data_IF_810058270009
#
_entry.id   IF_810058270009
#
_cell.length_a   1.000
_cell.length_b   1.000
_cell.length_c   1.000
_cell.angle_alpha   90.00
_cell.angle_beta   90.00
_cell.angle_gamma   90.00
#
_symmetry.space_group_name_H-M   'P 1'
#
loop_
_entity.id
_entity.type
_entity.pdbx_description
1 polymer ?
#
# COMPACT_ATOMS: atom_id res chain seq x y z
N UNK A 1 2.39 31.08 -5.30
CA UNK A 1 3.24 29.68 -5.50
C UNK A 1 2.38 28.86 -4.89
N UNK A 2 1.86 27.82 -5.96
CA UNK A 2 0.77 26.79 -5.05
C UNK A 2 1.35 25.82 -3.99
N UNK A 3 0.67 25.89 -2.84
CA UNK A 3 1.41 25.18 -1.73
C UNK A 3 2.19 23.50 -2.44
N UNK A 4 3.24 23.26 -1.93
CA UNK A 4 3.75 22.51 -2.40
C UNK A 4 3.30 21.15 -1.63
N UNK A 5 3.03 20.13 -2.65
CA UNK A 5 2.26 18.83 -1.97
C UNK A 5 2.59 17.98 -1.01
N UNK A 6 2.31 17.48 0.32
CA UNK A 6 2.64 16.98 1.35
C UNK A 6 2.05 15.38 1.17
N UNK A 7 3.29 14.61 0.91
CA UNK A 7 2.82 13.32 1.61
C UNK A 7 3.52 13.09 3.05
N UNK A 8 2.84 11.67 3.21
CA UNK A 8 3.03 10.81 4.87
C UNK A 8 2.97 9.79 4.40
N UNK A 9 4.30 8.91 4.68
CA UNK A 9 4.35 7.62 4.95
C UNK A 9 3.56 7.06 6.10
N UNK A 10 2.97 6.22 6.00
CA UNK A 10 2.64 5.53 7.33
C UNK A 10 2.83 3.74 6.58
N UNK A 11 3.35 3.25 7.87
CA UNK A 11 3.53 1.59 7.82
C UNK A 11 2.75 0.96 9.10
N UNK A 12 1.62 0.51 8.03
CA UNK A 12 0.70 -0.30 9.10
C UNK A 12 1.30 -1.43 9.55
N UNK A 13 1.60 -1.40 10.81
CA UNK A 13 2.67 -2.99 11.83
C UNK A 13 1.44 -3.55 12.66
N UNK A 14 0.62 -4.78 12.00
CA UNK A 14 0.55 -5.62 13.42
C UNK A 14 1.29 -6.57 13.39
N UNK A 15 0.79 -7.03 15.40
CA UNK A 15 2.18 -8.16 15.53
C UNK A 15 1.05 -9.50 15.61
N UNK A 16 0.05 -9.05 14.73
CA UNK A 16 -0.71 -10.96 14.95
C UNK A 16 -0.41 -11.39 13.41
N UNK A 17 0.99 -11.65 12.99
CA UNK A 17 0.14 -12.12 11.21
C UNK A 17 0.33 -13.81 11.72
N UNK A 18 -0.50 -14.44 10.85
CA UNK A 18 -0.71 -15.75 10.88
C UNK A 18 -0.33 -16.60 10.21
N UNK A 19 0.76 -16.05 9.14
CA UNK A 19 1.48 -17.04 8.58
C UNK A 19 3.17 -16.88 8.95
N UNK A 20 3.28 -15.60 9.47
CA UNK A 20 4.69 -15.30 9.73
C UNK A 20 4.71 -15.00 11.50
N UNK A 21 4.34 -15.49 12.87
CA UNK A 21 3.90 -14.46 13.72
C UNK A 21 4.97 -13.55 14.13
N UNK A 22 4.72 -12.55 14.58
CA UNK A 22 5.45 -11.22 15.13
C UNK A 22 6.02 -10.88 14.26
N UNK A 23 6.09 -11.15 12.86
CA UNK A 23 7.58 -10.88 11.52
C UNK A 23 7.22 -9.69 11.63
N UNK A 24 6.54 -8.41 11.93
CA UNK A 24 7.32 -7.22 12.38
C UNK A 24 8.22 -6.54 13.07
N UNK A 25 8.69 -7.42 14.28
CA UNK A 25 9.92 -7.89 15.06
C UNK A 25 10.45 -8.54 15.65
N UNK A 26 10.71 -9.54 13.71
CA UNK A 26 11.67 -10.11 13.77
C UNK A 26 13.00 -9.66 13.19
N UNK A 27 14.16 -10.06 13.77
CA UNK A 27 15.38 -9.24 13.44
C UNK A 27 15.58 -9.74 12.28
N UNK A 28 16.28 -8.82 11.37
CA UNK A 28 17.76 -8.44 10.82
C UNK A 28 18.37 -8.52 10.77
N UNK A 29 19.66 -8.64 10.37
CA UNK A 29 21.14 -8.22 10.77
C UNK A 29 20.78 -7.05 11.99
N UNK A 30 20.25 -7.69 12.90
CA UNK A 30 20.19 -6.76 13.81
C UNK A 30 19.47 -5.73 14.83
N UNK A 31 18.57 -5.57 13.99
CA UNK A 31 17.41 -4.34 13.44
C UNK A 31 15.93 -5.35 13.36
N UNK A 32 14.76 -5.20 13.85
CA UNK A 32 13.82 -5.38 13.65
C UNK A 32 12.89 -4.88 12.58
N UNK A 33 12.46 -5.82 11.65
CA UNK A 33 12.28 -5.61 10.25
C UNK A 33 11.53 -4.27 10.10
N UNK A 34 10.68 -4.13 10.88
CA UNK A 34 9.84 -2.72 11.00
C UNK A 34 10.75 -1.52 10.78
N UNK A 35 11.70 -1.33 11.26
CA UNK A 35 13.17 -0.75 11.53
C UNK A 35 13.60 -0.14 9.83
N UNK A 36 13.77 -2.21 9.50
CA UNK A 36 14.41 -1.64 7.96
C UNK A 36 13.55 -1.04 7.21
N UNK A 37 11.94 -1.19 7.14
CA UNK A 37 11.21 -0.59 6.23
C UNK A 37 10.39 0.76 6.33
N UNK A 38 11.03 1.18 7.63
CA UNK A 38 11.16 2.89 7.99
C UNK A 38 11.94 3.66 7.62
N UNK A 39 13.24 2.82 7.40
CA UNK A 39 14.57 3.48 7.17
C UNK A 39 14.20 3.21 5.35
N UNK A 40 14.21 2.63 4.90
CA UNK A 40 14.10 2.46 2.98
C UNK A 40 12.87 3.45 2.99
N UNK A 41 12.08 3.72 3.79
CA UNK A 41 11.12 5.07 3.20
C UNK A 41 11.43 6.06 3.60
N UNK A 42 11.90 6.59 4.61
CA UNK A 42 12.46 7.91 5.05
C UNK A 42 13.55 8.60 4.10
N UNK A 43 14.14 7.25 3.38
CA UNK A 43 15.39 7.83 1.74
C UNK A 43 14.46 8.70 1.37
N UNK A 44 13.34 8.93 1.02
CA UNK A 44 12.50 9.27 -0.16
C UNK A 44 11.96 10.46 0.30
N UNK A 45 12.97 11.29 -1.04
CA UNK A 45 12.94 13.32 -0.70
C UNK A 45 10.68 13.32 -0.93
N UNK A 46 10.05 12.84 -1.58
CA UNK A 46 8.86 12.34 -1.99
C UNK A 46 7.96 12.51 -0.66
N UNK A 47 8.54 12.33 0.24
CA UNK A 47 7.64 12.02 1.89
C UNK A 47 8.36 13.20 2.49
N UNK A 48 7.43 13.81 2.92
CA UNK A 48 7.61 14.93 3.60
C UNK A 48 7.94 14.16 5.22
N UNK A 49 7.15 13.05 5.68
CA UNK A 49 7.84 12.99 7.41
C UNK A 49 6.85 11.08 6.96
N UNK A 50 7.66 10.13 7.89
CA UNK A 50 7.29 8.60 7.72
C UNK A 50 7.33 8.08 9.46
N UNK A 51 6.07 7.46 9.42
CA UNK A 51 5.56 6.95 10.95
C UNK A 51 4.92 5.41 10.88
N UNK A 52 5.33 4.64 11.73
CA UNK A 52 4.33 3.00 12.29
C UNK A 52 3.34 3.32 12.53
N UNK A 53 2.18 2.79 12.10
CA UNK A 53 0.65 2.31 12.52
C UNK A 53 0.57 1.52 13.42
N UNK A 54 0.54 1.25 14.74
CA UNK A 54 0.64 -0.56 15.06
C UNK A 54 -0.38 -0.11 15.83
N UNK A 55 -0.94 -1.34 16.00
CA UNK A 55 -2.00 -1.93 18.00
C UNK A 55 -1.48 -2.66 18.88
N UNK A 56 -0.14 -2.62 18.71
CA UNK A 56 0.86 -3.43 19.76
C UNK A 56 2.21 -2.24 20.45
N UNK A 57 1.78 -1.79 22.09
CA UNK A 57 2.64 -1.50 22.91
C UNK A 57 3.86 -2.15 22.75
N UNK A 58 4.54 -3.26 22.56
CA UNK A 58 5.58 -3.70 22.21
C UNK A 58 6.11 -2.97 20.30
N UNK A 59 5.48 -3.03 19.86
CA UNK A 59 6.03 -2.78 18.23
C UNK A 59 6.58 -0.95 18.41
N UNK A 60 5.65 -0.47 19.12
CA UNK A 60 5.97 1.02 19.64
C UNK A 60 7.10 1.03 20.55
N UNK A 61 7.62 -0.06 21.49
CA UNK A 61 8.70 0.34 22.50
C UNK A 61 9.59 -0.10 21.45
N UNK A 62 9.80 -1.00 20.42
CA UNK A 62 10.47 -1.56 19.59
C UNK A 62 10.82 -0.40 18.46
N UNK A 63 10.46 0.13 18.10
CA UNK A 63 10.74 1.57 17.03
C UNK A 63 11.19 2.52 18.12
N UNK A 64 10.56 2.80 19.10
CA UNK A 64 11.18 3.94 20.11
C UNK A 64 13.03 3.56 20.52
N UNK A 65 13.07 2.60 20.47
CA UNK A 65 15.11 1.87 20.72
C UNK A 65 15.66 2.25 19.79
N UNK A 66 15.04 2.77 18.43
CA UNK A 66 15.92 2.73 17.07
C UNK A 66 15.30 4.34 16.82
N UNK A 67 14.44 5.12 17.55
CA UNK A 67 14.14 6.19 17.35
C UNK A 67 13.25 6.78 16.22
N UNK A 68 12.75 5.71 16.00
CA UNK A 68 11.33 5.22 15.07
C UNK A 68 10.28 6.14 15.05
N UNK A 69 9.40 7.23 14.90
CA UNK A 69 8.75 7.23 14.73
C UNK A 69 7.51 6.38 15.08
N UNK A 70 6.16 6.13 16.17
CA UNK A 70 5.47 5.05 16.21
C UNK A 70 3.85 5.89 16.79
N UNK A 71 2.93 5.49 16.22
CA UNK A 71 1.88 5.63 17.07
C UNK A 71 0.72 4.85 17.47
N UNK A 72 0.50 4.38 18.42
CA UNK A 72 -1.16 3.20 18.58
C UNK A 72 -2.21 3.32 17.61
N UNK A 73 -2.92 2.49 16.69
CA UNK A 73 -4.09 2.62 16.24
C UNK A 73 -5.05 1.21 16.64
N UNK A 74 -6.11 1.07 16.40
CA UNK A 74 -7.34 1.08 17.08
C UNK A 74 -6.53 -0.89 16.43
N UNK A 75 -6.65 -1.41 17.48
CA UNK A 75 -6.99 -2.78 17.18
C UNK A 75 -7.98 -3.96 16.42
N UNK A 76 -8.87 -3.26 16.22
CA UNK A 76 -10.55 -3.27 15.23
C UNK A 76 -10.54 -2.91 13.85
N UNK A 77 -9.11 -2.71 13.36
CA UNK A 77 -9.20 -2.17 12.17
C UNK A 77 -8.58 -3.54 11.67
N UNK A 78 -9.60 -3.82 10.55
CA UNK A 78 -10.23 -4.96 9.57
C UNK A 78 -8.40 -4.84 8.50
N UNK A 79 -8.28 -3.81 7.58
CA UNK A 79 -7.39 -3.67 6.61
C UNK A 79 -6.04 -2.38 7.75
N UNK A 80 -5.04 -2.87 6.76
CA UNK A 80 -3.87 -1.78 6.39
C UNK A 80 -4.36 -0.72 6.27
N UNK A 81 -5.18 -0.02 5.27
CA UNK A 81 -6.15 0.80 4.79
C UNK A 81 -6.49 1.69 5.57
N UNK A 82 -7.32 1.12 6.63
CA UNK A 82 -8.33 1.70 8.03
C UNK A 82 -7.26 1.82 8.72
N UNK A 83 -6.17 1.43 9.12
CA UNK A 83 -5.10 2.18 10.03
C UNK A 83 -4.40 3.36 9.39
N UNK A 84 -4.16 3.19 7.67
CA UNK A 84 -3.79 5.04 7.37
C UNK A 84 -4.78 5.74 7.48
N UNK A 85 -6.10 5.37 7.82
CA UNK A 85 -7.40 6.41 7.58
C UNK A 85 -7.36 6.83 8.84
N UNK A 86 -7.03 6.03 10.25
CA UNK A 86 -7.23 6.12 11.77
C UNK A 86 -5.51 7.67 11.79
N UNK A 87 -4.39 7.26 11.22
CA UNK A 87 -4.00 8.22 11.21
C UNK A 87 -4.21 9.74 10.22
N UNK A 88 -4.23 9.51 9.40
CA UNK A 88 -5.39 10.52 8.48
C UNK A 88 -6.13 11.38 9.58
N UNK A 89 -7.26 11.26 10.32
CA UNK A 89 -7.78 11.14 10.92
C UNK A 89 -7.12 12.43 12.23
N UNK A 90 -5.40 12.48 12.63
CA UNK A 90 -4.99 12.89 13.68
C UNK A 90 -3.76 13.68 13.38
N UNK A 91 -3.29 13.36 11.13
CA UNK A 91 -1.97 13.84 10.72
C UNK A 91 -2.67 14.59 9.89
N UNK A 92 -2.80 15.74 9.16
CA UNK A 92 -2.94 16.73 7.96
C UNK A 92 -1.80 15.98 6.95
N UNK A 93 -2.18 15.72 5.81
CA UNK A 93 -1.01 15.28 4.43
C UNK A 93 -2.30 15.59 3.71
N UNK A 94 -1.82 15.73 2.50
CA UNK A 94 -2.14 16.16 1.16
C UNK A 94 -2.28 14.83 0.65
N UNK A 95 -1.36 14.10 0.94
CA UNK A 95 -0.95 12.36 0.51
C UNK A 95 -0.93 11.89 1.52
N UNK A 96 -1.57 10.59 1.44
CA UNK A 96 -0.92 9.35 2.40
C UNK A 96 -0.32 7.89 1.81
N UNK A 97 0.97 7.67 1.83
CA UNK A 97 1.58 6.46 1.23
C UNK A 97 1.59 5.18 2.54
N UNK A 98 0.48 4.04 1.76
CA UNK A 98 0.58 3.04 2.71
C UNK A 98 1.94 2.41 2.31
N UNK A 99 3.30 2.28 3.00
CA UNK A 99 4.55 1.35 2.81
C UNK A 99 3.79 -0.38 3.62
N UNK A 100 3.72 -1.02 3.31
CA UNK A 100 3.69 -2.73 3.87
C UNK A 100 4.72 -2.81 4.97
N UNK A 101 4.63 -3.16 6.04
CA UNK A 101 5.19 -3.35 7.23
C UNK A 101 6.61 -4.42 6.80
N UNK A 102 6.06 -5.30 5.68
CA UNK A 102 6.91 -6.46 5.12
C UNK A 102 7.93 -6.14 3.71
N UNK A 103 7.70 -4.97 3.27
CA UNK A 103 8.37 -4.46 2.04
C UNK A 103 10.12 -3.76 2.52
N UNK A 104 11.21 -4.35 3.12
CA UNK A 104 11.91 -3.84 3.99
C UNK A 104 12.67 -3.18 2.30
N UNK A 105 12.57 -3.47 1.20
CA UNK A 105 13.64 -2.85 -0.37
C UNK A 105 12.72 -1.86 -0.81
N UNK A 106 11.50 -1.50 0.11
CA UNK A 106 10.66 -0.12 -1.04
C UNK A 106 12.11 0.99 -1.17
N UNK A 107 12.12 1.53 -2.70
CA UNK A 107 13.09 2.59 -2.83
C UNK A 107 12.45 3.77 -3.41
N UNK A 108 12.91 5.29 -3.00
CA UNK A 108 12.72 6.32 -3.27
C UNK A 108 12.09 6.23 -4.81
N UNK A 109 12.79 5.74 -5.44
CA UNK A 109 11.87 5.63 -6.91
C UNK A 109 10.49 4.92 -6.86
N UNK A 110 10.20 3.84 -6.15
CA UNK A 110 8.69 3.73 -5.98
C UNK A 110 7.99 4.92 -5.36
N UNK A 111 8.41 5.01 -4.26
CA UNK A 111 7.38 6.55 -3.57
C UNK A 111 7.16 7.75 -4.52
N UNK A 112 8.31 7.38 -5.28
CA UNK A 112 8.08 9.01 -6.75
C UNK A 112 7.35 8.70 -7.11
N UNK A 113 7.43 7.70 -7.60
CA UNK A 113 6.18 6.83 -8.90
C UNK A 113 5.07 6.81 -8.51
N UNK A 114 4.73 6.63 -6.89
CA UNK A 114 3.38 6.25 -6.16
C UNK A 114 2.68 7.74 -5.89
N UNK A 115 3.64 8.49 -5.34
CA UNK A 115 2.82 9.99 -5.31
C UNK A 115 3.00 11.01 -6.75
N UNK A 116 3.65 10.79 -7.47
CA UNK A 116 3.60 11.45 -8.54
C UNK A 116 2.39 11.52 -9.71
N UNK A 117 1.37 10.74 -9.89
CA UNK A 117 -0.18 10.85 -10.15
C UNK A 117 -1.01 12.18 -9.08
N UNK A 118 -0.77 12.10 -8.41
CA UNK A 118 -1.51 13.34 -7.37
C UNK A 118 -0.72 14.93 -7.69
N UNK A 119 0.18 14.99 -8.06
CA UNK A 119 0.88 16.21 -8.79
C UNK A 119 0.79 16.45 -9.81
N UNK A 120 0.68 15.70 -10.85
CA UNK A 120 0.42 15.74 -11.90
C UNK A 120 -1.19 16.14 -12.58
N UNK A 121 -2.13 15.12 -11.35
CA UNK A 121 -3.43 15.17 -11.74
C UNK A 121 -4.26 15.51 -10.32
N UNK A 122 -4.76 16.39 -10.63
CA UNK A 122 -5.52 16.98 -9.13
C UNK A 122 -6.59 15.97 -8.51
N UNK A 123 -7.10 15.28 -9.48
CA UNK A 123 -8.26 14.55 -9.64
C UNK A 123 -8.01 13.24 -8.61
N UNK A 124 -6.68 12.58 -8.57
CA UNK A 124 -6.21 11.33 -8.45
C UNK A 124 -6.83 11.16 -7.16
N UNK A 125 -7.07 9.93 -6.47
CA UNK A 125 -8.03 9.01 -5.33
C UNK A 125 -7.01 8.57 -4.70
N UNK A 126 -6.36 7.76 -5.65
CA UNK A 126 -5.71 6.28 -5.05
C UNK A 126 -4.81 6.10 -6.52
N UNK A 127 -3.58 5.77 -5.82
CA UNK A 127 -2.62 5.54 -6.64
C UNK A 127 -2.03 4.02 -6.25
N UNK A 128 -1.43 3.27 -7.07
CA UNK A 128 -0.35 2.46 -7.19
C UNK A 128 0.55 1.89 -8.34
N UNK A 129 1.30 0.57 -8.32
CA UNK A 129 2.22 0.12 -8.75
C UNK A 129 2.08 -0.92 -9.16
N UNK A 130 2.79 -1.52 -10.35
CA UNK A 130 2.94 -2.31 -11.16
C UNK A 130 4.26 -2.93 -11.68
N UNK A 131 4.76 -4.35 -11.64
CA UNK A 131 5.64 -5.09 -12.28
C UNK A 131 5.58 -5.80 -13.61
N UNK A 132 6.34 -5.57 -14.63
CA UNK A 132 6.53 -6.70 -15.68
C UNK A 132 5.89 -8.11 -14.46
N UNK A 133 4.93 -9.36 -15.11
CA UNK A 133 5.05 -9.96 -14.33
C UNK A 133 6.39 -10.98 -15.14
N UNK A 134 6.44 -11.96 -14.55
CA UNK A 134 7.94 -13.13 -14.93
C UNK A 134 7.06 -14.55 -14.86
N UNK A 135 7.54 -15.12 -15.98
CA UNK A 135 6.36 -16.55 -16.89
C UNK A 135 6.54 -17.50 -15.60
N UNK A 136 7.14 -17.89 -14.89
CA UNK A 136 7.41 -18.38 -13.50
C UNK A 136 6.40 -17.85 -12.32
N UNK A 137 5.51 -17.07 -12.48
CA UNK A 137 5.19 -16.30 -11.68
C UNK A 137 3.35 -15.93 -12.05
N UNK A 138 3.17 -16.97 -13.35
CA UNK A 138 1.98 -16.64 -14.11
C UNK A 138 0.69 -17.27 -13.24
N UNK A 139 0.56 -18.15 -13.27
CA UNK A 139 0.00 -19.27 -12.47
C UNK A 139 0.32 -19.41 -10.99
N UNK A 140 0.93 -18.59 -10.10
CA UNK A 140 1.17 -18.17 -8.58
C UNK A 140 0.10 -17.46 -7.65
N UNK A 141 -0.81 -18.22 -7.39
CA UNK A 141 -2.32 -17.70 -6.54
C UNK A 141 -1.84 -16.55 -5.48
N UNK A 142 -0.39 -16.42 -5.15
CA UNK A 142 -0.06 -15.65 -4.31
C UNK A 142 0.46 -14.21 -4.50
N UNK A 143 0.99 -14.41 -6.04
CA UNK A 143 1.32 -13.12 -7.13
C UNK A 143 -0.56 -12.21 -7.97
N UNK A 144 -0.66 -11.21 -7.38
CA UNK A 144 -2.08 -10.72 -7.92
C UNK A 144 -1.83 -10.33 -9.21
N UNK A 145 -2.61 -9.95 -10.00
CA UNK A 145 -2.25 -9.50 -10.88
C UNK A 145 -3.01 -8.30 -11.42
N UNK A 146 -2.51 -7.33 -12.53
CA UNK A 146 -3.38 -6.20 -12.58
C UNK A 146 -3.14 -5.70 -13.88
N UNK A 147 -4.78 -5.33 -14.10
CA UNK A 147 -4.81 -5.07 -15.75
C UNK A 147 -5.43 -3.52 -16.18
N UNK A 148 -5.05 -2.57 -16.82
CA UNK A 148 -5.05 -1.32 -16.94
C UNK A 148 -5.21 -0.99 -17.88
N UNK A 149 -5.85 0.18 -18.52
CA UNK A 149 -6.35 0.61 -19.73
C UNK A 149 -5.17 1.59 -19.86
N UNK A 150 -5.45 2.59 -21.01
CA UNK A 150 -4.34 2.99 -21.82
C UNK A 150 -3.65 4.43 -21.40
N UNK A 151 -4.65 4.71 -20.51
CA UNK A 151 -4.96 5.92 -19.11
C UNK A 151 -4.10 5.83 -17.94
N UNK A 152 -3.64 4.50 -17.97
CA UNK A 152 -2.78 4.21 -16.88
C UNK A 152 -3.91 3.80 -15.61
N UNK A 153 -5.19 3.61 -15.83
CA UNK A 153 -6.21 2.97 -14.52
C UNK A 153 -5.98 2.07 -14.42
N UNK A 154 -6.07 1.52 -13.54
CA UNK A 154 -6.47 -0.21 -13.33
C UNK A 154 -8.11 -0.60 -13.40
N UNK A 155 -7.78 -1.40 -14.41
CA UNK A 155 -9.27 -2.35 -14.91
C UNK A 155 -9.81 -2.95 -14.09
N UNK A 156 -8.92 -3.85 -13.40
CA UNK A 156 -9.19 -4.95 -12.34
C UNK A 156 -7.41 -5.49 -12.07
N UNK A 157 -8.12 -6.09 -10.78
CA UNK A 157 -6.88 -6.85 -9.73
C UNK A 157 -7.71 -8.43 -9.70
N UNK A 158 -7.04 -9.49 -9.92
CA UNK A 158 -6.78 -10.71 -10.01
C UNK A 158 -5.64 -11.72 -9.55
N UNK A 159 -6.34 -12.75 -8.50
CA UNK A 159 -5.51 -13.96 -8.37
C UNK A 159 -5.87 -14.58 -9.60
N UNK A 160 -6.24 -14.60 -10.95
CA UNK A 160 -6.15 -15.07 -12.29
C UNK A 160 -5.22 -15.07 -12.91
N UNK A 161 -4.60 -15.32 -13.71
CA UNK A 161 -3.76 -14.79 -15.05
C UNK A 161 -4.48 -14.01 -16.07
N UNK A 162 -4.88 -12.72 -15.68
CA UNK A 162 -4.91 -11.92 -16.35
C UNK A 162 -4.12 -11.04 -17.27
N UNK A 163 -4.43 -10.92 -18.36
CA UNK A 163 -5.46 -10.96 -19.40
C UNK A 163 -5.14 -12.32 -19.47
N UNK A 164 -6.12 -13.21 -20.57
CA UNK A 164 -5.90 -14.21 -20.50
C UNK A 164 -5.62 -14.23 -21.97
N UNK A 165 -4.62 -14.75 -22.45
CA UNK A 165 -4.21 -15.27 -24.37
C UNK A 165 -4.92 -16.53 -24.56
N UNK A 166 -5.66 -15.82 -25.62
CA UNK A 166 -6.68 -16.70 -26.22
C UNK A 166 -6.03 -17.63 -27.61
N UNK A 167 -5.18 -16.76 -28.16
CA UNK A 167 -4.17 -17.02 -29.09
C UNK A 167 -3.19 -17.66 -29.02
N UNK A 168 -2.75 -17.79 -28.01
CA UNK A 168 -1.74 -18.13 -27.14
C UNK A 168 -0.32 -17.18 -27.57
N UNK A 169 -0.41 -16.61 -28.31
CA UNK A 169 0.46 -15.09 -29.19
C UNK A 169 1.54 -14.11 -28.25
N UNK A 170 1.26 -15.14 -26.71
CA UNK A 170 2.16 -14.76 -26.07
C UNK A 170 1.57 -13.04 -25.38
N UNK A 171 1.18 -12.76 -24.30
CA UNK A 171 0.71 -11.61 -23.79
C UNK A 171 1.13 -11.12 -22.69
N UNK A 172 1.70 -9.46 -22.57
CA UNK A 172 1.97 -8.72 -21.33
C UNK A 172 1.42 -8.72 -20.11
N UNK A 173 2.01 -9.88 -19.11
CA UNK A 173 1.07 -9.65 -17.84
C UNK A 173 1.67 -8.62 -17.16
N UNK A 174 1.01 -8.13 -15.85
CA UNK A 174 1.54 -7.50 -15.19
C UNK A 174 1.50 -7.73 -13.11
N UNK A 175 2.22 -8.12 -12.66
CA UNK A 175 2.06 -7.95 -11.30
C UNK A 175 1.70 -7.30 -10.72
N UNK A 176 0.80 -7.07 -9.86
CA UNK A 176 0.82 -5.88 -8.89
C UNK A 176 1.28 -5.57 -7.96
N UNK A 177 2.11 -4.49 -7.34
CA UNK A 177 2.75 -4.02 -5.95
C UNK A 177 1.89 -3.20 -5.37
N UNK A 178 1.96 -4.56 -3.63
CA UNK A 178 1.26 -3.90 -2.35
C UNK A 178 1.20 -2.52 -1.99
N UNK A 179 1.80 -1.19 -2.83
CA UNK A 179 2.19 -0.09 -2.20
C UNK A 179 1.19 1.15 -2.84
N UNK A 180 0.70 1.47 -2.13
CA UNK A 180 -0.33 2.93 -2.45
C UNK A 180 -0.16 3.76 -1.79
N UNK A 181 -0.80 5.82 -2.46
CA UNK A 181 -1.04 6.31 -2.22
C UNK A 181 -2.45 6.85 -2.05
N UNK A 182 -3.22 7.54 -1.36
CA UNK A 182 -3.99 8.06 -1.38
C UNK A 182 -4.28 9.25 -0.55
N UNK A 183 -5.77 10.05 -1.32
CA UNK A 183 -6.27 11.24 -0.80
C UNK A 183 -6.92 10.87 0.54
N UNK A 184 -7.31 11.68 1.57
CA UNK A 184 -8.20 11.67 2.75
C UNK A 184 -9.52 11.45 2.13
N UNK A 185 -9.62 11.90 1.42
CA UNK A 185 -11.50 11.57 0.79
C UNK A 185 -11.72 10.24 0.53
N UNK A 186 -10.73 9.70 -0.31
CA UNK A 186 -10.65 8.09 -0.92
C UNK A 186 -10.66 6.96 1.08
N UNK A 187 -9.49 7.49 1.20
CA UNK A 187 -9.82 6.70 3.02
C UNK A 187 -11.04 6.66 3.83
N UNK A 188 -11.51 8.06 3.58
CA UNK A 188 -12.52 8.19 4.34
C UNK A 188 -13.65 7.15 3.62
N UNK A 189 -13.94 7.52 2.18
CA UNK A 189 -15.00 6.71 1.60
C UNK A 189 -14.70 4.92 1.69
N UNK A 190 -13.30 4.44 1.48
CA UNK A 190 -13.52 2.86 2.24
C UNK A 190 -13.16 2.57 3.27
N UNK A 191 -13.09 3.73 4.29
CA UNK A 191 -13.69 3.20 5.87
C UNK A 191 -15.11 2.99 5.79
N UNK A 192 -15.55 4.09 5.53
CA UNK A 192 -17.14 3.87 5.39
C UNK A 192 -18.24 3.00 4.80
N UNK A 193 -17.71 2.80 4.08
CA UNK A 193 -18.00 1.50 2.66
C UNK A 193 -17.67 -0.23 3.43
N UNK A 194 -19.10 -0.94 3.59
CA UNK A 194 -18.43 -2.41 3.80
C UNK A 194 -17.95 -2.91 2.77
N UNK A 195 -16.79 -3.98 3.01
CA UNK A 195 -16.40 -5.15 2.22
C UNK A 195 -17.20 -5.27 1.32
N UNK A 196 -16.42 -5.19 -0.03
CA UNK A 196 -17.27 -5.40 -1.44
C UNK A 196 -17.53 -6.81 -1.86
N UNK A 197 -18.84 -7.03 -2.79
CA UNK A 197 -18.49 -8.49 -3.24
C UNK A 197 -16.99 -9.22 -3.63
N UNK A 198 -16.00 -8.19 -4.75
CA UNK A 198 -15.29 -8.57 -5.45
C UNK A 198 -13.96 -8.77 -4.37
N UNK A 199 -13.76 -8.12 -3.57
CA UNK A 199 -12.96 -7.61 -2.04
C UNK A 199 -12.97 -8.94 -1.36
N UNK A 200 -14.54 -9.54 -1.45
CA UNK A 200 -14.37 -10.81 -0.26
C UNK A 200 -13.99 -11.89 -1.08
N UNK A 201 -14.27 -12.18 -2.53
CA UNK A 201 -14.39 -13.26 -2.86
C UNK A 201 -12.55 -13.40 -2.92
N UNK A 202 -12.11 -12.31 -4.28
CA UNK A 202 -10.71 -12.27 -4.53
C UNK A 202 -9.58 -12.07 -3.02
N UNK A 203 -10.54 -11.83 -1.96
CA UNK A 203 -9.01 -11.33 -0.83
C UNK A 203 -8.51 -9.79 -1.60
N UNK A 204 -9.06 -9.18 -1.61
CA UNK A 204 -8.18 -7.91 -2.47
C UNK A 204 -8.82 -6.62 -1.72
N UNK A 205 -8.25 -6.02 -0.96
CA UNK A 205 -9.11 -4.98 -0.16
C UNK A 205 -9.45 -3.60 -1.71
N UNK A 206 -8.30 -3.43 -2.94
CA UNK A 206 -8.22 -2.46 -3.69
C UNK A 206 -9.55 -2.42 -5.04
N UNK A 207 -10.40 -3.81 -4.63
CA UNK A 207 -11.31 -4.03 -5.29
C UNK A 207 -12.35 -2.92 -4.81
N UNK A 208 -12.97 -2.69 -3.13
CA UNK A 208 -13.58 -1.93 -3.04
C UNK A 208 -13.67 -0.57 -3.29
N UNK A 209 -12.78 0.37 -3.86
CA UNK A 209 -12.17 1.21 -4.60
C UNK A 209 -12.98 1.32 -6.11
N UNK A 210 -12.70 -0.03 -6.80
CA UNK A 210 -12.95 -0.44 -8.46
C UNK A 210 -14.45 -0.37 -8.34
N UNK A 211 -15.11 -1.29 -7.11
CA UNK A 211 -17.09 -1.18 -7.01
C UNK A 211 -17.13 -0.04 -7.03
N UNK A 212 -16.98 1.16 -5.99
CA UNK A 212 -17.59 2.47 -5.89
C UNK A 212 -17.10 3.21 -6.79
N UNK A 213 -17.05 2.80 -7.99
CA UNK A 213 -16.84 4.00 -8.53
C UNK A 213 -15.36 4.83 -8.50
N UNK A 214 -14.38 4.10 -7.78
CA UNK A 214 -12.81 5.18 -7.31
C UNK A 214 -11.85 4.80 -8.19
N UNK A 215 -11.11 5.52 -9.21
CA UNK A 215 -10.44 5.01 -10.17
C UNK A 215 -9.11 4.97 -9.45
N UNK A 216 -8.33 3.97 -9.61
CA UNK A 216 -6.71 3.60 -8.64
C UNK A 216 -5.73 3.59 -10.30
N UNK A 217 -5.18 4.50 -10.22
CA UNK A 217 -4.14 4.94 -11.52
C UNK A 217 -2.56 3.69 -10.88
N UNK A 218 -2.07 3.21 -11.68
CA UNK A 218 -0.87 2.19 -11.72
C UNK A 218 0.36 2.48 -13.05
#
# INVERSE_FOLDING_TARGET
>A
MSPRLTALGVIPARLASTRLPRKVLREIAGKPLIVHVWEAAKRSPALADVLVATDSHEVVAACAGFGVPAVLTSAAHPSGTDRVWEVAQSRAADVYVNVQGDEPLVTPGHIERLVGPFREHPDTQVSTLKIRLRPDEVENPGVNKVVCAADGRALYFSKYPVPYDRDGRGVVRFKHIGLYAYRAAALDLFHRLPPSPLELTEKLEQLRFLEHGIPIVV
#
